data_IF_749439294930
#
_entry.id   IF_749439294930
#
_cell.length_a   1.000
_cell.length_b   1.000
_cell.length_c   1.000
_cell.angle_alpha   90.00
_cell.angle_beta   90.00
_cell.angle_gamma   90.00
#
_symmetry.space_group_name_H-M   'P 1'
#
loop_
_entity.id
_entity.type
_entity.pdbx_description
1 polymer ?
#
# COMPACT_ATOMS: atom_id res chain seq x y z
N UNK A 1 -13.38 -2.90 -2.11
CA UNK A 1 -13.36 -1.13 -2.82
C UNK A 1 -13.02 -1.87 -3.95
N UNK A 2 -11.72 -2.68 -4.19
CA UNK A 2 -11.25 -3.08 -5.61
C UNK A 2 -12.02 -3.61 -6.59
N UNK A 3 -13.25 -3.90 -6.07
CA UNK A 3 -14.51 -4.11 -7.21
C UNK A 3 -15.63 -3.19 -7.58
N UNK A 4 -15.60 -2.26 -6.97
CA UNK A 4 -16.42 -0.74 -7.31
C UNK A 4 -16.29 -0.20 -8.46
N UNK A 5 -17.09 -0.61 -9.56
CA UNK A 5 -17.29 -0.20 -11.04
C UNK A 5 -16.65 1.22 -11.05
N UNK A 6 -17.47 2.26 -10.04
CA UNK A 6 -17.33 3.60 -9.73
C UNK A 6 -15.93 4.26 -8.93
N UNK A 7 -15.09 3.24 -8.93
CA UNK A 7 -14.34 3.80 -7.77
C UNK A 7 -13.15 4.78 -8.85
N UNK A 8 -13.18 4.22 -9.66
CA UNK A 8 -12.03 5.24 -10.45
C UNK A 8 -13.16 6.94 -10.60
N UNK A 9 -14.32 6.95 -10.87
CA UNK A 9 -14.64 8.29 -10.79
C UNK A 9 -14.86 8.73 -9.57
N UNK A 10 -15.37 8.38 -8.35
CA UNK A 10 -15.29 8.66 -7.44
C UNK A 10 -14.05 9.22 -6.55
N UNK A 11 -12.82 8.17 -7.09
CA UNK A 11 -11.20 8.53 -6.98
C UNK A 11 -11.04 9.90 -7.96
N UNK A 12 -11.77 10.44 -9.20
CA UNK A 12 -10.89 11.72 -10.09
C UNK A 12 -12.44 12.90 -9.10
N UNK A 13 -12.91 12.54 -8.65
CA UNK A 13 -13.89 13.44 -8.03
C UNK A 13 -12.79 14.49 -6.90
N UNK A 14 -12.47 14.05 -6.41
CA UNK A 14 -11.40 14.31 -5.41
C UNK A 14 -10.16 14.81 -5.72
N UNK A 15 -9.52 14.37 -6.56
CA UNK A 15 -8.46 14.72 -7.51
C UNK A 15 -8.91 14.80 -8.92
N UNK A 16 -9.73 16.32 -9.47
CA UNK A 16 -9.42 15.84 -10.95
C UNK A 16 -8.65 15.87 -11.89
N UNK A 17 -7.96 16.63 -11.53
CA UNK A 17 -6.07 16.74 -12.36
C UNK A 17 -5.07 15.25 -12.13
N UNK A 18 -5.86 14.85 -11.32
CA UNK A 18 -5.13 13.32 -10.68
C UNK A 18 -4.15 12.96 -9.43
N UNK A 19 -3.78 11.94 -9.23
CA UNK A 19 -2.69 11.89 -7.92
C UNK A 19 -1.35 12.40 -8.24
N UNK A 20 -0.92 13.59 -7.06
CA UNK A 20 0.57 13.23 -7.93
C UNK A 20 1.61 11.96 -7.76
N UNK A 21 1.29 11.05 -6.71
CA UNK A 21 1.62 9.52 -6.22
C UNK A 21 0.51 8.58 -5.50
N UNK A 22 0.65 8.04 -6.39
CA UNK A 22 -0.49 6.70 -6.09
C UNK A 22 0.68 5.27 -5.26
N UNK A 23 0.51 4.73 -4.52
CA UNK A 23 0.65 3.98 -3.77
C UNK A 23 -0.22 2.32 -3.92
N UNK A 24 0.01 1.49 -4.71
CA UNK A 24 0.11 0.47 -4.88
C UNK A 24 0.97 -0.70 -4.28
N UNK A 25 -0.16 -1.74 -3.36
CA UNK A 25 0.25 -2.73 -3.07
C UNK A 25 -0.58 -3.97 -3.15
N UNK A 26 -1.52 -3.90 -4.18
CA UNK A 26 -2.26 -4.89 -4.65
C UNK A 26 -1.57 -5.75 -6.23
N UNK A 27 -1.26 -4.57 -6.79
CA UNK A 27 -1.04 -5.26 -7.95
C UNK A 27 -1.49 -5.51 -9.45
N UNK A 28 -1.07 -6.66 -9.75
CA UNK A 28 -1.66 -6.77 -10.84
C UNK A 28 -3.16 -6.64 -11.39
N UNK A 29 -4.15 -6.74 -10.27
CA UNK A 29 -5.93 -6.28 -10.65
C UNK A 29 -5.95 -5.00 -10.21
N UNK A 30 -4.76 -4.02 -9.64
CA UNK A 30 -5.33 -2.41 -9.75
C UNK A 30 -4.35 -1.82 -10.55
N UNK A 31 -2.82 -2.04 -11.14
CA UNK A 31 -2.47 -1.74 -11.75
C UNK A 31 -2.77 -0.49 -12.67
N UNK A 32 -4.17 -1.13 -14.12
CA UNK A 32 -4.07 -0.04 -14.80
C UNK A 32 -5.21 1.02 -14.33
N UNK A 33 -5.86 1.26 -12.91
CA UNK A 33 -6.79 1.71 -12.48
C UNK A 33 -5.86 3.08 -11.70
N UNK A 34 -4.73 2.41 -11.22
CA UNK A 34 -3.65 2.87 -10.71
C UNK A 34 -2.97 3.96 -11.53
N UNK A 35 -2.51 3.71 -12.63
CA UNK A 35 -1.99 4.65 -13.27
C UNK A 35 -2.59 5.12 -14.09
N UNK A 36 -3.86 5.13 -14.28
CA UNK A 36 -4.41 5.81 -14.92
C UNK A 36 -5.57 6.91 -13.85
N UNK A 37 -4.92 7.09 -12.51
CA UNK A 37 -5.33 8.30 -11.83
C UNK A 37 -4.05 8.86 -11.27
N UNK A 38 -2.78 8.63 -11.99
CA UNK A 38 -1.53 9.71 -11.55
C UNK A 38 -1.94 11.01 -12.86
N UNK A 39 -1.87 12.23 -11.60
CA UNK A 39 -1.74 13.15 -12.81
C UNK A 39 -0.23 13.52 -13.66
N UNK A 40 0.09 14.14 -14.90
CA UNK A 40 1.05 14.24 -15.34
C UNK A 40 2.12 14.83 -14.40
N UNK A 41 3.37 13.96 -14.51
CA UNK A 41 4.93 13.55 -13.62
C UNK A 41 4.20 13.34 -13.03
N UNK A 42 3.67 12.63 -12.58
CA UNK A 42 2.61 12.05 -10.84
C UNK A 42 3.90 10.79 -10.80
N UNK A 43 3.60 10.01 -9.81
CA UNK A 43 5.27 8.32 -9.51
C UNK A 43 3.90 7.18 -8.97
N UNK A 44 3.85 6.48 -9.72
CA UNK A 44 3.08 5.09 -9.17
C UNK A 44 4.22 4.70 -8.59
N UNK A 45 3.90 3.90 -7.30
CA UNK A 45 4.86 3.57 -6.32
C UNK A 45 4.27 1.87 -6.08
N UNK A 46 4.79 1.01 -6.69
CA UNK A 46 3.98 -0.68 -6.52
C UNK A 46 5.21 -0.65 -5.58
N UNK A 47 4.59 -1.02 -3.95
CA UNK A 47 5.49 -1.55 -3.49
C UNK A 47 4.43 -3.45 -2.86
N UNK A 48 3.85 -3.47 -3.09
CA UNK A 48 3.05 -5.05 -2.97
C UNK A 48 2.92 -5.71 -4.23
N UNK A 49 2.36 -7.35 -4.23
CA UNK A 49 1.79 -7.90 -5.22
C UNK A 49 0.70 -8.59 -4.84
N UNK A 50 -0.14 -8.43 -3.72
CA UNK A 50 -1.37 -8.71 -3.14
C UNK A 50 -2.17 -9.52 -4.14
N UNK A 51 -2.52 -9.22 -5.28
CA UNK A 51 -3.07 -9.89 -6.65
C UNK A 51 -2.34 -10.64 -7.30
N UNK A 52 -1.09 -10.78 -7.44
CA UNK A 52 -0.49 -11.00 -8.64
C UNK A 52 0.56 -10.07 -8.65
N UNK A 53 2.10 -10.38 -9.51
CA UNK A 53 2.73 -9.57 -9.76
C UNK A 53 2.55 -8.44 -11.20
N UNK A 54 2.52 -7.32 -10.90
CA UNK A 54 2.62 -6.35 -12.47
C UNK A 54 3.53 -7.45 -13.38
N UNK A 55 2.44 -7.78 -14.84
CA UNK A 55 3.66 -8.98 -15.95
C UNK A 55 4.65 -8.17 -16.90
N UNK A 56 3.97 -6.59 -16.75
CA UNK A 56 4.92 -5.39 -17.80
C UNK A 56 4.58 -4.10 -17.45
N UNK A 57 5.33 -3.19 -17.34
CA UNK A 57 5.47 -2.01 -17.34
C UNK A 57 5.67 -1.05 -18.12
N UNK A 58 4.99 -0.72 -19.41
CA UNK A 58 5.38 -0.41 -20.87
C UNK A 58 5.74 0.89 -21.05
N UNK A 59 7.25 1.72 -21.36
CA UNK A 59 7.58 2.64 -21.15
C UNK A 59 6.56 4.22 -22.25
N UNK A 60 6.14 3.10 -23.34
CA UNK A 60 4.96 4.31 -23.67
C UNK A 60 3.68 4.05 -23.27
N UNK A 61 3.07 3.63 -22.12
CA UNK A 61 2.14 4.18 -21.09
C UNK A 61 2.71 4.95 -20.31
N UNK A 62 3.39 5.23 -19.73
CA UNK A 62 4.18 6.15 -18.80
C UNK A 62 4.51 7.37 -19.47
N UNK A 63 4.58 7.85 -20.99
CA UNK A 63 4.90 8.58 -22.09
C UNK A 63 3.45 9.21 -22.39
N UNK A 64 2.47 8.56 -22.81
CA UNK A 64 1.17 8.82 -22.89
C UNK A 64 0.03 9.10 -22.01
N UNK A 65 0.84 9.05 -20.45
CA UNK A 65 0.29 9.26 -19.34
C UNK A 65 0.43 10.20 -18.33
N UNK A 66 1.31 11.08 -19.44
CA UNK A 66 1.73 12.36 -19.21
C UNK A 66 3.47 12.60 -18.41
N UNK A 67 4.08 11.66 -18.94
CA UNK A 67 5.64 11.46 -18.47
C UNK A 67 5.40 10.75 -17.12
N UNK A 68 4.85 9.64 -16.91
CA UNK A 68 4.69 9.42 -15.52
C UNK A 68 6.05 8.46 -14.96
N UNK A 69 5.95 8.21 -13.90
CA UNK A 69 7.20 8.15 -12.74
C UNK A 69 6.78 6.50 -12.48
N UNK A 70 7.38 5.24 -12.70
CA UNK A 70 7.13 3.99 -12.06
C UNK A 70 8.75 3.38 -11.40
N UNK A 71 8.30 3.13 -10.09
CA UNK A 71 9.25 2.95 -8.76
C UNK A 71 8.41 1.89 -7.84
N UNK A 72 9.66 0.48 -7.93
CA UNK A 72 9.10 -0.70 -7.28
C UNK A 72 9.98 -0.86 -5.96
N UNK A 73 9.75 -0.02 -4.72
CA UNK A 73 11.03 0.07 -3.61
C UNK A 73 10.59 -1.19 -2.98
N UNK A 74 11.79 -1.53 -2.41
CA UNK A 74 12.03 -3.05 -1.52
C UNK A 74 12.31 -2.50 -0.06
N UNK A 75 11.57 -3.40 0.61
CA UNK A 75 12.67 -3.27 2.32
C UNK A 75 13.82 -3.61 2.67
N UNK A 76 14.21 -4.13 1.91
CA UNK A 76 15.13 -4.92 1.95
C UNK A 76 16.46 -4.03 1.68
N UNK A 77 16.25 -3.44 0.40
CA UNK A 77 16.75 -2.19 -0.41
C UNK A 77 17.46 -1.02 1.00
N UNK A 78 16.17 -0.83 1.62
CA UNK A 78 16.63 0.71 2.38
C UNK A 78 16.81 0.22 3.46
N UNK A 79 16.61 -1.41 4.24
CA UNK A 79 17.23 -1.45 5.48
C UNK A 79 19.06 -2.13 5.31
N UNK A 80 19.07 -2.16 4.35
CA UNK A 80 20.65 -2.34 3.84
C UNK A 80 21.55 -1.13 3.99
N UNK A 81 21.17 0.01 4.02
CA UNK A 81 21.26 1.34 4.43
C UNK A 81 21.58 1.67 5.70
N UNK A 82 23.28 1.97 6.76
CA UNK A 82 23.59 2.12 7.34
C UNK A 82 22.77 2.83 8.45
N UNK A 83 22.45 2.68 9.94
CA UNK A 83 21.11 2.93 10.66
C UNK A 83 20.01 3.46 9.97
N UNK A 84 19.76 3.34 9.07
CA UNK A 84 18.30 3.34 8.14
C UNK A 84 17.36 2.97 9.16
N UNK A 85 17.19 1.47 9.47
CA UNK A 85 16.30 0.70 10.03
C UNK A 85 16.13 1.58 11.54
N UNK A 86 17.29 1.49 12.22
CA UNK A 86 17.11 2.33 13.75
C UNK A 86 16.60 3.69 13.77
N UNK A 87 16.89 4.39 12.62
CA UNK A 87 16.31 5.76 12.90
C UNK A 87 14.87 5.93 11.95
N UNK A 88 14.29 4.89 11.23
CA UNK A 88 12.55 4.60 10.67
C UNK A 88 11.90 4.09 12.27
N UNK A 89 12.55 3.06 12.93
CA UNK A 89 12.04 2.52 14.06
C UNK A 89 11.89 3.42 15.47
N UNK A 90 12.93 4.18 15.32
CA UNK A 90 12.76 5.63 16.43
C UNK A 90 11.62 6.55 16.16
N UNK A 91 11.83 7.14 14.75
CA UNK A 91 10.92 8.04 14.63
C UNK A 91 9.23 7.79 14.58
N UNK A 92 9.04 6.17 14.17
CA UNK A 92 7.63 5.50 14.02
C UNK A 92 7.36 5.45 15.59
N UNK A 93 8.00 4.66 16.77
CA UNK A 93 7.94 4.94 17.86
C UNK A 93 7.91 6.00 18.79
N UNK A 94 8.37 7.34 18.28
CA UNK A 94 8.71 8.62 18.75
C UNK A 94 6.91 8.76 18.02
N UNK A 95 6.79 9.03 16.95
CA UNK A 95 5.44 9.04 16.91
C UNK A 95 4.06 8.60 17.31
N UNK A 96 4.43 7.02 17.82
CA UNK A 96 3.20 6.91 19.01
C UNK A 96 3.17 6.92 19.90
N UNK A 97 4.26 7.27 20.90
CA UNK A 97 4.51 7.67 22.24
C UNK A 97 4.20 9.09 22.28
N UNK A 98 4.55 9.78 20.81
CA UNK A 98 3.41 11.48 21.18
C UNK A 98 1.78 11.50 20.99
N UNK A 99 1.85 10.33 20.82
CA UNK A 99 0.24 10.14 20.10
C UNK A 99 -0.24 10.70 19.01
N UNK A 100 0.78 11.09 17.85
CA UNK A 100 0.37 11.35 16.26
C UNK A 100 0.36 10.44 15.73
N UNK A 101 0.59 9.27 16.08
CA UNK A 101 0.38 7.74 15.28
C UNK A 101 -0.54 7.01 16.01
N UNK A 102 -1.51 6.69 15.86
CA UNK A 102 -2.57 5.73 16.45
C UNK A 102 -2.57 4.36 15.95
N UNK A 103 -2.00 3.35 16.61
CA UNK A 103 -2.28 1.83 16.13
C UNK A 103 -3.21 1.37 16.80
N UNK A 104 -4.51 1.08 15.78
CA UNK A 104 -5.75 0.10 16.08
C UNK A 104 -5.46 -0.76 16.22
N UNK A 105 -5.50 -1.96 17.18
CA UNK A 105 -5.75 -3.45 17.90
C UNK A 105 -6.87 -3.72 17.82
N UNK A 106 -7.71 -4.30 16.57
CA UNK A 106 -8.91 -4.53 16.70
C UNK A 106 -9.49 -5.68 17.68
N UNK A 107 -8.23 -6.93 16.95
CA UNK A 107 -8.50 -8.24 17.25
C UNK A 107 -7.08 -8.85 17.87
N UNK A 108 -7.00 -9.29 19.16
CA UNK A 108 -6.60 -10.23 19.47
C UNK A 108 -6.79 -11.68 19.92
N UNK A 109 -5.49 -12.55 19.50
CA UNK A 109 -6.22 -14.28 19.55
C UNK A 109 -4.85 -14.53 20.41
N UNK A 110 -5.18 -15.67 20.86
CA UNK A 110 -4.51 -16.64 21.77
C UNK A 110 -3.24 -17.18 20.42
N UNK A 111 -1.81 -17.43 20.61
CA UNK A 111 -1.10 -17.79 19.65
C UNK A 111 -1.54 -19.32 18.61
N UNK A 112 -1.96 -20.30 19.78
CA UNK A 112 -2.68 -21.14 19.93
C UNK A 112 -3.92 -21.04 18.50
N UNK A 113 -4.46 -20.04 18.43
CA UNK A 113 -5.84 -19.52 17.62
C UNK A 113 -4.71 -18.88 16.05
N UNK A 114 -4.12 -19.17 15.88
CA UNK A 114 -2.95 -18.51 14.36
C UNK A 114 -3.94 -19.12 13.45
N UNK A 115 -4.59 -20.05 13.45
CA UNK A 115 -5.21 -20.81 11.95
C UNK A 115 -6.11 -20.17 11.72
N UNK A 116 -6.81 -19.57 12.76
CA UNK A 116 -8.17 -18.67 13.00
C UNK A 116 -8.21 -17.15 12.77
N UNK A 117 -6.95 -16.95 13.46
CA UNK A 117 -6.63 -15.40 12.85
C UNK A 117 -5.91 -15.24 11.14
N UNK A 118 -5.58 -16.10 11.05
CA UNK A 118 -5.15 -16.58 9.26
C UNK A 118 -6.81 -15.92 8.76
N UNK A 119 -7.22 -16.94 9.21
CA UNK A 119 -8.73 -17.44 8.05
C UNK A 119 -10.14 -16.13 7.96
N UNK A 120 -9.79 -15.28 9.12
CA UNK A 120 -10.55 -14.35 9.78
C UNK A 120 -10.10 -13.14 8.75
N UNK A 121 -8.66 -12.70 8.72
CA UNK A 121 -8.00 -11.54 8.27
C UNK A 121 -8.18 -11.95 6.03
N UNK A 122 -7.94 -13.13 5.57
CA UNK A 122 -8.67 -13.67 4.19
C UNK A 122 -9.61 -14.00 3.80
N UNK A 123 -10.61 -13.58 4.82
CA UNK A 123 -12.29 -13.64 4.97
C UNK A 123 -12.41 -11.75 4.86
N UNK A 124 -11.60 -11.25 5.58
CA UNK A 124 -11.52 -9.92 5.82
C UNK A 124 -12.95 -9.46 6.56
N UNK A 125 -12.94 -10.40 7.54
CA UNK A 125 -13.35 -10.10 9.19
C UNK A 125 -12.70 -9.48 10.17
N UNK A 126 -11.66 -8.87 9.75
CA UNK A 126 -11.22 -8.18 10.71
C UNK A 126 -10.64 -6.56 10.01
N UNK A 127 -10.33 -5.78 11.09
CA UNK A 127 -10.47 -3.97 10.67
C UNK A 127 -8.91 -3.78 12.28
N UNK A 128 -8.18 -2.65 11.11
CA UNK A 128 -7.33 -2.00 12.03
C UNK A 128 -6.14 -3.53 12.04
N UNK A 129 -4.95 -3.31 13.23
CA UNK A 129 -4.40 -4.70 13.22
C UNK A 129 -5.11 -5.38 14.08
N UNK A 130 -4.74 -6.75 14.23
CA UNK A 130 -4.58 -8.34 14.46
C UNK A 130 -3.35 -8.62 14.87
N UNK A 131 -3.53 -8.89 16.08
CA UNK A 131 -2.14 -9.50 17.01
C UNK A 131 -2.23 -10.84 17.66
N UNK A 132 -1.43 -11.31 17.66
CA UNK A 132 -1.38 -12.84 18.45
C UNK A 132 -0.53 -12.92 19.48
N UNK A 133 -0.81 -13.20 20.67
CA UNK A 133 -0.69 -13.09 22.09
C UNK A 133 -0.02 -14.86 22.49
N UNK A 134 1.12 -14.92 23.09
CA UNK A 134 1.38 -15.84 23.75
C UNK A 134 1.25 -16.30 24.67
#
# INVERSE_FOLDING_TARGET
>A
MSGDPELADKLRQHAPEGYPVVYDSVGKSTYRLSLGLLAPLGTFVSFGNASGPIDAVVPGELALGGSLYFTRPTLATHMARPGWMQASADRIFGLISSGALSVEINQRYPLEDVVKAHNDLEGRLTTGSSVLIP
#
